data_IF_486152461765
#
_entry.id   IF_486152461765
#
_cell.length_a   1.000
_cell.length_b   1.000
_cell.length_c   1.000
_cell.angle_alpha   90.00
_cell.angle_beta   90.00
_cell.angle_gamma   90.00
#
_symmetry.space_group_name_H-M   'P 1'
#
loop_
_entity.id
_entity.type
_entity.pdbx_description
1 polymer ?
#
# COMPACT_ATOMS: atom_id res chain seq x y z
N UNK A 1 31.64 -10.45 9.52
CA UNK A 1 30.25 -9.54 9.29
C UNK A 1 29.69 -9.76 7.87
N UNK A 2 28.81 -10.78 8.20
CA UNK A 2 28.07 -11.92 7.59
C UNK A 2 26.77 -10.84 7.22
N UNK A 3 26.30 -10.81 5.73
CA UNK A 3 25.82 -9.44 5.23
C UNK A 3 24.44 -9.88 5.71
N UNK A 4 23.58 -8.31 5.84
CA UNK A 4 22.16 -8.76 5.53
C UNK A 4 22.06 -8.86 4.56
N UNK A 5 22.77 -8.89 3.02
CA UNK A 5 22.47 -8.86 1.75
C UNK A 5 22.21 -10.59 1.83
N UNK A 6 22.86 -11.08 2.03
CA UNK A 6 23.42 -12.91 1.89
C UNK A 6 21.99 -13.19 2.60
N UNK A 7 21.91 -12.97 3.69
CA UNK A 7 20.17 -13.75 4.60
C UNK A 7 18.98 -13.11 3.60
N UNK A 8 19.04 -12.11 2.48
CA UNK A 8 17.92 -11.52 1.71
C UNK A 8 18.44 -12.66 0.70
N UNK A 9 18.95 -12.70 -0.01
CA UNK A 9 19.50 -13.33 -1.20
C UNK A 9 19.06 -15.05 -0.84
N UNK A 10 18.64 -15.28 0.07
CA UNK A 10 17.65 -16.93 -0.21
C UNK A 10 16.42 -16.46 -1.29
N UNK A 11 16.39 -17.27 -2.25
CA UNK A 11 15.62 -16.61 -3.37
C UNK A 11 14.12 -16.92 -3.19
N UNK A 12 14.02 -17.34 -1.95
CA UNK A 12 12.28 -18.01 -1.78
C UNK A 12 11.26 -17.95 -1.00
N UNK A 13 11.36 -16.59 -0.24
CA UNK A 13 10.47 -16.78 0.96
C UNK A 13 9.64 -15.44 1.46
N UNK A 14 10.01 -14.76 0.74
CA UNK A 14 9.00 -13.46 0.96
C UNK A 14 8.73 -12.53 -0.45
N UNK A 15 7.25 -12.23 -1.08
CA UNK A 15 6.90 -12.03 -2.21
C UNK A 15 6.80 -10.16 -1.63
N UNK A 16 8.06 -9.73 -2.02
CA UNK A 16 8.42 -8.55 -2.09
C UNK A 16 7.37 -7.66 -2.49
N UNK A 17 6.34 -7.29 -1.54
CA UNK A 17 5.65 -6.16 -2.41
C UNK A 17 6.27 -4.63 -2.10
N UNK A 18 7.57 -4.71 -1.42
CA UNK A 18 8.51 -3.43 -1.24
C UNK A 18 9.70 -3.62 -2.12
N UNK A 19 9.82 -2.68 -3.01
CA UNK A 19 10.71 -2.67 -3.75
C UNK A 19 12.85 -2.35 -3.16
N UNK A 20 13.71 -2.84 -4.01
CA UNK A 20 15.07 -2.75 -2.93
C UNK A 20 14.72 -1.81 -2.00
N UNK A 21 14.88 -0.36 -2.49
CA UNK A 21 14.86 0.58 -2.11
C UNK A 21 14.87 0.73 -0.41
N UNK A 22 13.30 0.75 -0.50
CA UNK A 22 12.18 0.42 0.78
C UNK A 22 12.72 -0.52 1.64
N UNK A 23 13.61 -1.68 1.44
CA UNK A 23 14.02 -2.77 2.29
C UNK A 23 15.39 -2.24 2.84
N UNK A 24 16.34 -1.53 2.05
CA UNK A 24 17.41 -0.70 2.33
C UNK A 24 16.88 0.14 3.32
N UNK A 25 16.33 1.28 3.06
CA UNK A 25 15.69 1.98 4.07
C UNK A 25 15.04 1.39 5.58
N UNK A 26 14.32 0.06 5.40
CA UNK A 26 14.00 -0.57 6.67
C UNK A 26 14.98 -0.80 7.25
N UNK A 27 15.84 -1.99 6.29
CA UNK A 27 17.35 -2.12 7.09
C UNK A 27 18.38 -1.63 7.94
N UNK A 28 18.38 0.01 7.25
CA UNK A 28 18.99 0.98 7.78
C UNK A 28 18.67 1.14 9.58
N UNK A 29 17.17 1.02 9.80
CA UNK A 29 16.96 1.14 11.11
C UNK A 29 16.59 -0.40 11.86
N UNK A 30 16.30 -1.57 11.45
CA UNK A 30 16.07 -2.97 12.24
C UNK A 30 17.95 -3.25 12.63
N UNK A 31 17.97 -3.62 13.58
CA UNK A 31 19.44 -3.79 13.92
C UNK A 31 19.36 -5.25 14.09
N UNK A 32 18.48 -6.10 13.58
CA UNK A 32 18.30 -7.75 13.33
C UNK A 32 17.78 -7.71 12.24
N UNK A 33 17.42 -9.08 11.74
CA UNK A 33 16.43 -9.44 10.43
C UNK A 33 15.18 -9.88 11.20
N UNK A 34 15.28 -10.32 12.20
CA UNK A 34 13.61 -10.51 13.08
C UNK A 34 12.95 -9.14 13.30
N UNK A 35 13.64 -8.29 13.41
CA UNK A 35 13.05 -6.68 13.61
C UNK A 35 12.80 -6.28 12.38
N UNK A 36 13.34 -6.25 11.52
CA UNK A 36 12.83 -6.21 9.91
C UNK A 36 11.56 -7.24 9.67
N UNK A 37 11.66 -8.61 9.76
CA UNK A 37 10.53 -9.24 9.42
C UNK A 37 9.19 -8.54 10.53
N UNK A 38 9.41 -8.09 11.29
CA UNK A 38 8.07 -7.76 12.28
C UNK A 38 7.70 -6.38 11.59
N UNK A 39 8.65 -5.20 11.34
CA UNK A 39 8.38 -4.38 10.41
C UNK A 39 7.28 -4.37 9.10
N UNK A 40 7.90 -5.66 8.70
CA UNK A 40 7.18 -6.20 7.29
C UNK A 40 6.00 -6.78 7.47
N UNK A 41 5.74 -7.41 8.49
CA UNK A 41 4.46 -7.90 9.39
C UNK A 41 3.66 -6.74 9.90
N UNK A 42 3.92 -5.87 10.01
CA UNK A 42 3.28 -4.82 10.79
C UNK A 42 2.71 -3.75 9.32
N UNK A 43 3.42 -4.02 8.49
CA UNK A 43 2.62 -3.61 7.46
C UNK A 43 1.65 -4.17 6.30
N UNK A 44 1.95 -5.42 6.45
CA UNK A 44 1.23 -6.21 5.88
C UNK A 44 0.08 -6.59 6.49
N UNK A 45 -0.17 -6.45 7.74
CA UNK A 45 -1.14 -6.49 9.07
C UNK A 45 -1.76 -5.21 8.76
N UNK A 46 -1.67 -4.07 8.56
CA UNK A 46 -2.16 -2.60 7.87
C UNK A 46 -3.10 -2.71 6.53
N UNK A 47 -2.57 -3.62 5.72
CA UNK A 47 -2.47 -3.80 4.50
C UNK A 47 -4.59 -4.34 4.70
N UNK A 48 -3.76 -5.63 5.03
CA UNK A 48 -5.03 -6.61 5.22
C UNK A 48 -6.14 -6.26 5.66
N UNK A 49 -6.18 -5.18 6.84
CA UNK A 49 -6.96 -4.68 7.68
C UNK A 49 -7.64 -3.44 6.63
N UNK A 50 -7.22 -2.65 6.30
CA UNK A 50 -7.46 -2.01 5.29
C UNK A 50 -8.31 -2.56 3.56
N UNK A 51 -7.99 -3.51 3.22
CA UNK A 51 -8.67 -4.42 2.11
C UNK A 51 -9.92 -4.72 3.29
N UNK A 52 -9.74 -5.39 4.25
CA UNK A 52 -10.60 -6.08 4.55
C UNK A 52 -11.84 -4.77 5.24
N UNK A 53 -11.69 -3.56 5.29
CA UNK A 53 -12.93 -2.61 6.17
C UNK A 53 -12.83 -1.74 4.85
N UNK A 54 -12.49 -1.86 3.32
CA UNK A 54 -12.79 -1.23 2.36
C UNK A 54 -13.41 -2.08 1.26
N UNK A 55 -13.24 -3.32 1.71
CA UNK A 55 -13.81 -4.56 0.66
C UNK A 55 -13.41 -4.06 -0.72
N UNK A 56 -11.76 -3.94 -0.94
CA UNK A 56 -10.85 -3.35 -1.80
C UNK A 56 -9.79 -4.39 -1.68
N UNK A 57 -9.16 -5.26 -3.03
CA UNK A 57 -7.51 -5.35 -2.95
C UNK A 57 -6.44 -4.64 -3.54
N UNK A 58 -5.26 -4.75 -2.92
CA UNK A 58 -3.92 -3.68 -3.57
C UNK A 58 -3.13 -4.98 -4.52
N UNK A 59 -2.79 -4.18 -5.24
CA UNK A 59 -1.63 -5.16 -5.81
C UNK A 59 -0.46 -4.15 -5.93
N UNK A 60 0.25 -4.17 -5.05
CA UNK A 60 1.40 -3.31 -4.11
C UNK A 60 2.47 -3.11 -5.35
N UNK A 61 2.53 -4.26 -6.31
CA UNK A 61 3.50 -4.23 -7.12
C UNK A 61 3.66 -3.10 -8.21
N UNK A 62 2.51 -2.10 -8.40
CA UNK A 62 2.20 -1.06 -9.13
C UNK A 62 3.54 -0.06 -8.97
N UNK A 63 4.38 0.46 -9.44
CA UNK A 63 5.25 1.60 -9.78
C UNK A 63 4.43 2.60 -9.44
N UNK A 64 3.86 3.16 -9.24
CA UNK A 64 2.95 4.46 -8.36
C UNK A 64 3.31 4.08 -6.56
N UNK A 65 2.62 2.75 -6.41
CA UNK A 65 2.27 2.60 -5.10
C UNK A 65 3.66 2.36 -4.47
N UNK A 66 4.43 1.57 -5.24
CA UNK A 66 5.97 1.12 -4.88
C UNK A 66 6.51 2.79 -4.53
N UNK A 67 6.48 3.53 -5.31
CA UNK A 67 7.25 4.97 -4.78
C UNK A 67 6.04 5.90 -3.45
N UNK A 68 5.52 5.66 -3.70
CA UNK A 68 4.06 6.16 -2.11
C UNK A 68 4.68 5.38 -1.41
N UNK A 69 4.76 4.09 -1.16
CA UNK A 69 5.21 3.15 0.25
C UNK A 69 6.99 3.67 0.65
N UNK A 70 7.75 4.02 -0.13
CA UNK A 70 8.79 4.17 0.16
C UNK A 70 9.25 5.75 0.72
N UNK A 71 8.40 6.73 -0.02
CA UNK A 71 7.94 8.14 0.90
C UNK A 71 7.66 7.92 2.14
N UNK A 72 6.38 7.10 2.18
CA UNK A 72 6.00 6.69 3.39
C UNK A 72 7.02 5.91 4.34
N UNK A 73 8.06 5.35 4.45
CA UNK A 73 8.93 5.16 5.15
C UNK A 73 9.86 6.16 5.26
N UNK A 74 10.21 6.86 4.07
CA UNK A 74 10.95 8.19 4.46
C UNK A 74 10.31 8.77 5.47
N UNK A 75 8.74 9.50 5.56
CA UNK A 75 8.22 10.11 6.44
C UNK A 75 7.95 9.48 8.05
N UNK A 76 7.96 8.51 8.02
CA UNK A 76 8.22 7.82 9.49
C UNK A 76 9.07 7.54 10.14
N UNK A 77 10.49 7.41 9.63
CA UNK A 77 11.75 7.56 9.70
C UNK A 77 12.35 8.50 10.31
N UNK A 78 11.60 10.31 9.48
CA UNK A 78 11.69 11.61 9.87
C UNK A 78 11.08 11.56 11.07
N UNK A 79 10.15 11.39 11.16
CA UNK A 79 8.98 11.60 11.94
C UNK A 79 10.01 10.83 13.79
N UNK A 80 10.40 9.51 13.75
CA UNK A 80 10.71 8.81 14.74
C UNK A 80 12.11 9.30 15.12
N UNK A 81 12.99 10.37 13.75
CA UNK A 81 14.59 10.74 14.23
C UNK A 81 14.18 12.69 14.81
N UNK A 82 12.98 12.97 14.99
CA UNK A 82 12.58 14.34 15.29
C UNK A 82 12.08 13.84 16.94
N UNK A 83 11.53 12.88 17.17
CA UNK A 83 11.02 13.11 18.55
C UNK A 83 11.71 11.97 19.34
N UNK A 84 12.08 13.06 19.93
CA UNK A 84 13.15 12.43 21.23
C UNK A 84 12.50 11.40 22.38
N UNK A 85 10.95 11.97 22.47
CA UNK A 85 10.35 11.23 23.91
C UNK A 85 8.78 11.56 23.38
N UNK A 86 8.03 11.93 22.53
CA UNK A 86 6.89 12.21 22.63
C UNK A 86 6.02 11.60 21.32
N UNK A 87 6.50 10.45 20.95
CA UNK A 87 5.40 9.40 19.92
C UNK A 87 4.91 8.66 21.06
N UNK A 88 4.09 9.21 21.83
CA UNK A 88 3.45 8.05 23.01
C UNK A 88 2.87 6.64 23.25
N UNK A 89 2.92 6.93 21.44
CA UNK A 89 2.77 5.13 20.85
C UNK A 89 3.96 4.15 20.75
N UNK A 90 4.27 3.00 20.93
CA UNK A 90 5.24 2.09 20.22
C UNK A 90 5.45 2.54 19.13
N UNK A 91 6.62 2.40 18.62
CA UNK A 91 7.61 2.85 17.31
C UNK A 91 6.61 1.68 16.15
N UNK A 92 6.25 0.62 16.69
CA UNK A 92 5.20 -0.64 15.68
C UNK A 92 3.80 -0.18 15.45
N UNK A 93 3.68 0.62 16.66
CA UNK A 93 2.39 1.01 16.24
C UNK A 93 1.86 2.75 15.66
N UNK A 94 3.24 3.50 15.68
CA UNK A 94 3.31 4.63 14.52
C UNK A 94 3.58 4.06 13.14
N UNK A 95 3.95 2.91 12.76
CA UNK A 95 4.60 2.13 11.46
C UNK A 95 3.17 2.15 11.03
N UNK A 96 2.64 1.18 12.23
CA UNK A 96 1.06 0.72 11.70
C UNK A 96 -0.04 1.51 11.24
N UNK A 97 -0.10 2.74 12.00
CA UNK A 97 -0.87 3.95 11.79
C UNK A 97 -0.69 4.35 10.29
N UNK A 98 1.14 4.75 10.19
CA UNK A 98 1.52 5.31 9.09
C UNK A 98 1.02 4.50 7.71
N UNK A 99 1.56 3.50 7.78
CA UNK A 99 0.76 2.48 6.45
C UNK A 99 -0.66 2.78 6.57
N UNK A 100 -1.87 2.16 7.26
CA UNK A 100 -2.92 2.38 7.40
C UNK A 100 -3.01 3.64 7.00
N UNK A 101 -2.98 4.52 7.01
CA UNK A 101 -3.02 6.14 6.29
C UNK A 101 -3.01 5.73 5.30
N UNK A 102 -1.60 5.60 4.63
CA UNK A 102 -1.63 4.89 3.23
C UNK A 102 -2.34 3.98 2.31
N UNK A 103 -2.32 3.01 2.78
CA UNK A 103 -3.42 2.10 2.68
C UNK A 103 -4.65 2.47 2.15
N UNK A 104 -5.82 3.43 3.05
CA UNK A 104 -6.47 3.73 3.06
C UNK A 104 -6.62 5.32 1.96
N UNK A 105 -5.91 6.17 1.57
CA UNK A 105 -5.54 6.76 0.33
C UNK A 105 -5.97 5.40 -0.95
N UNK A 106 -4.84 5.02 -0.97
CA UNK A 106 -4.78 4.43 -2.21
C UNK A 106 -6.20 3.34 -2.18
N UNK A 107 -6.73 2.80 -1.10
CA UNK A 107 -8.10 2.41 -1.19
C UNK A 107 -9.13 2.98 -1.69
N UNK A 108 -9.30 4.30 -1.17
CA UNK A 108 -10.02 5.64 -1.99
C UNK A 108 -9.73 5.82 -3.39
N UNK A 109 -8.45 5.73 -3.79
CA UNK A 109 -8.07 6.38 -5.23
C UNK A 109 -8.68 4.68 -5.97
N UNK A 110 -8.65 3.51 -5.36
CA UNK A 110 -9.50 2.44 -6.40
C UNK A 110 -10.63 2.95 -6.45
N UNK A 111 -11.68 2.89 -5.42
CA UNK A 111 -12.77 2.61 -5.12
C UNK A 111 -13.63 4.17 -6.41
N UNK A 112 -12.69 5.33 -6.57
CA UNK A 112 -13.02 6.46 -7.14
C UNK A 112 -13.13 6.05 -8.59
N UNK A 113 -11.91 5.38 -9.00
CA UNK A 113 -11.61 4.57 -10.32
C UNK A 113 -12.86 3.77 -10.40
N UNK A 114 -13.01 3.15 -9.78
CA UNK A 114 -14.32 2.06 -10.12
C UNK A 114 -15.64 2.84 -10.49
N UNK A 115 -16.09 3.98 -9.50
CA UNK A 115 -17.36 4.49 -9.51
C UNK A 115 -17.22 5.37 -10.76
N UNK A 116 -16.13 5.63 -11.15
CA UNK A 116 -15.88 6.76 -12.38
C UNK A 116 -16.66 5.73 -13.54
N UNK A 117 -15.27 4.40 -14.19
CA UNK A 117 -15.77 3.25 -14.93
C UNK A 117 -17.29 2.90 -15.13
N UNK A 118 -17.95 2.88 -13.35
CA UNK A 118 -19.20 2.22 -13.57
C UNK A 118 -20.11 3.42 -13.95
N UNK A 119 -20.22 4.59 -13.61
CA UNK A 119 -20.93 5.73 -14.15
C UNK A 119 -20.84 5.74 -15.47
N UNK A 120 -19.59 5.92 -16.48
CA UNK A 120 -19.21 5.99 -17.68
C UNK A 120 -20.16 4.64 -17.84
N UNK A 121 -20.16 3.57 -17.33
CA UNK A 121 -20.66 2.29 -18.04
C UNK A 121 -22.14 2.30 -18.40
N UNK A 122 -22.80 3.20 -17.41
CA UNK A 122 -24.40 3.09 -16.91
C UNK A 122 -24.51 4.35 -18.14
N UNK A 123 -23.66 5.57 -18.25
CA UNK A 123 -24.72 6.35 -19.28
C UNK A 123 -24.14 5.69 -21.02
N UNK A 124 -23.00 5.24 -21.04
CA UNK A 124 -22.82 4.17 -22.63
C UNK A 124 -24.26 3.27 -23.08
N UNK A 125 -24.55 2.59 -21.61
CA UNK A 125 -25.56 1.71 -21.56
C UNK A 125 -26.85 2.47 -22.18
N UNK A 126 -27.45 3.35 -20.98
CA UNK A 126 -28.49 4.08 -21.40
C UNK A 126 -28.62 4.81 -23.07
N UNK A 127 -27.21 5.35 -23.58
CA UNK A 127 -27.21 5.99 -24.69
C UNK A 127 -27.88 4.91 -26.03
N UNK A 128 -26.94 3.40 -25.70
CA UNK A 128 -27.52 2.68 -26.76
C UNK A 128 -28.28 2.02 -26.42
N UNK A 129 -29.14 2.22 -25.42
CA UNK A 129 -30.64 1.58 -25.47
C UNK A 129 -31.95 2.50 -26.21
N UNK A 130 -31.75 3.93 -25.70
CA UNK A 130 -32.12 5.11 -26.81
C UNK A 130 -31.80 4.73 -28.20
N UNK A 131 -30.44 4.81 -28.53
CA UNK A 131 -30.72 4.57 -30.43
C UNK A 131 -31.11 3.22 -30.99
N UNK A 132 -30.98 2.52 -29.93
CA UNK A 132 -32.25 0.94 -30.30
C UNK A 132 -33.55 1.17 -30.38
N UNK A 133 -34.04 1.98 -29.61
CA UNK A 133 -35.66 2.39 -29.45
C UNK A 133 -35.68 3.62 -30.58
N UNK A 134 -34.94 4.14 -30.81
CA UNK A 134 -35.35 4.83 -32.18
C UNK A 134 -35.02 4.40 -33.78
N UNK A 135 -34.25 3.69 -33.83
CA UNK A 135 -34.57 2.77 -34.71
C UNK A 135 -35.62 1.65 -35.13
N UNK A 136 -36.00 1.06 -33.56
CA UNK A 136 -37.06 -0.02 -33.82
C UNK A 136 -38.49 0.96 -34.29
N UNK A 137 -38.65 1.98 -34.50
CA UNK A 137 -39.90 3.15 -34.70
C UNK A 137 -39.56 3.59 -35.80
N UNK A 138 -38.50 2.77 -37.08
CA UNK A 138 -38.31 3.53 -38.14
C UNK A 138 -39.17 2.06 -39.23
#
# INVERSE_FOLDING_TARGET
MTHAQEFLTDQASYPTFLNQESIDLLGKWCNTPKELHRFIGIILNARKDTEKEKQVHFFLDHDTYQQQMTNTIRRFFNAIRKDDHTIHTTTENYLYGTFKHLFADIANDILNEQWQKEDERNEQAFLANVEQQLNNKQ
#
